data_IF_540524083939
#
_entry.id   IF_540524083939
#
_cell.length_a   1.000
_cell.length_b   1.000
_cell.length_c   1.000
_cell.angle_alpha   90.00
_cell.angle_beta   90.00
_cell.angle_gamma   90.00
#
_symmetry.space_group_name_H-M   'P 1'
#
loop_
_entity.id
_entity.type
_entity.pdbx_description
1 polymer ?
#
# COMPACT_ATOMS: atom_id res chain seq x y z
N UNK A 1 16.59 -14.14 -10.90
CA UNK A 1 15.03 -14.58 -11.97
C UNK A 1 14.84 -14.63 -12.66
N UNK A 2 14.24 -15.26 -13.52
CA UNK A 2 14.02 -14.73 -14.82
C UNK A 2 12.87 -13.63 -15.19
N UNK A 3 13.91 -13.16 -16.39
CA UNK A 3 13.42 -11.51 -16.60
C UNK A 3 12.98 -11.17 -18.13
N UNK A 4 12.02 -11.22 -18.67
CA UNK A 4 11.28 -10.55 -19.40
C UNK A 4 11.47 -9.41 -20.22
N UNK A 5 10.49 -9.25 -21.34
CA UNK A 5 10.34 -7.72 -21.99
C UNK A 5 9.94 -7.48 -21.63
N UNK A 6 8.75 -7.71 -20.77
CA UNK A 6 7.41 -7.22 -19.84
C UNK A 6 7.83 -6.55 -18.62
N UNK A 7 9.28 -6.75 -17.93
CA UNK A 7 9.97 -6.60 -16.86
C UNK A 7 10.87 -5.20 -17.50
N UNK A 8 11.46 -5.49 -18.41
CA UNK A 8 12.38 -4.54 -18.98
C UNK A 8 11.15 -2.90 -19.47
N UNK A 9 10.35 -3.29 -20.19
CA UNK A 9 9.48 -2.04 -20.38
C UNK A 9 8.89 -1.61 -18.99
N UNK A 10 8.30 -2.34 -18.15
CA UNK A 10 7.82 -1.65 -17.06
C UNK A 10 9.12 -1.27 -15.95
N UNK A 11 10.54 -1.94 -16.03
CA UNK A 11 11.56 -1.50 -15.16
C UNK A 11 11.67 0.39 -15.54
N UNK A 12 12.04 0.40 -17.02
CA UNK A 12 12.38 1.26 -17.76
C UNK A 12 11.35 2.59 -17.53
N UNK A 13 10.24 2.46 -17.13
CA UNK A 13 9.01 3.35 -16.96
C UNK A 13 8.67 3.70 -15.46
N UNK A 14 8.90 2.75 -14.52
CA UNK A 14 8.62 3.39 -12.97
C UNK A 14 9.70 2.43 -11.60
N UNK A 15 10.96 2.09 -12.25
CA UNK A 15 11.77 2.09 -11.61
C UNK A 15 12.82 3.00 -11.82
N UNK A 16 13.45 3.57 -10.58
CA UNK A 16 12.98 3.04 -9.12
C UNK A 16 11.82 3.86 -8.68
N UNK A 17 10.73 3.26 -8.44
CA UNK A 17 9.47 3.23 -8.00
C UNK A 17 8.66 2.73 -6.99
N UNK A 18 7.81 2.81 -7.04
CA UNK A 18 5.99 2.21 -6.26
C UNK A 18 5.81 1.06 -6.56
N UNK A 19 6.53 0.67 -7.49
CA UNK A 19 5.99 -0.73 -8.13
C UNK A 19 6.77 -2.09 -7.61
N UNK A 20 6.30 -3.53 -7.57
CA UNK A 20 6.91 -4.87 -7.19
C UNK A 20 6.30 -5.70 -7.90
N UNK A 21 7.85 -6.29 -9.11
CA UNK A 21 7.96 -7.55 -9.42
C UNK A 21 7.30 -8.93 -8.77
N UNK A 22 6.61 -9.77 -9.47
CA UNK A 22 6.57 -11.15 -8.82
C UNK A 22 7.23 -11.90 -10.11
N UNK A 23 7.98 -12.96 -9.53
CA UNK A 23 9.28 -12.72 -11.24
C UNK A 23 9.72 -15.08 -10.61
N UNK A 24 10.13 -15.38 -11.77
CA UNK A 24 9.90 -16.73 -11.30
C UNK A 24 11.73 -17.03 -10.97
N UNK A 25 12.04 -17.31 -10.11
CA UNK A 25 12.89 -18.12 -10.00
C UNK A 25 14.22 -19.06 -10.36
N UNK A 26 15.20 -18.85 -10.49
CA UNK A 26 16.17 -19.40 -11.08
C UNK A 26 16.14 -20.42 -10.51
N UNK A 27 16.39 -21.92 -11.03
CA UNK A 27 16.74 -23.36 -10.35
C UNK A 27 17.47 -23.41 -9.64
N UNK A 28 18.83 -23.00 -9.42
CA UNK A 28 20.04 -22.41 -8.63
C UNK A 28 19.95 -21.19 -7.98
N UNK A 29 18.97 -20.79 -7.36
CA UNK A 29 18.89 -19.52 -6.72
C UNK A 29 19.29 -19.72 -5.44
N UNK A 30 20.49 -18.75 -4.88
CA UNK A 30 20.73 -18.99 -3.34
C UNK A 30 19.61 -17.82 -2.80
N UNK A 31 18.82 -17.56 -2.96
CA UNK A 31 17.56 -17.20 -2.02
C UNK A 31 17.22 -18.02 -1.08
N UNK A 32 17.15 -17.12 0.12
CA UNK A 32 16.71 -18.19 1.21
C UNK A 32 15.24 -18.60 0.81
N UNK A 33 15.15 -19.75 1.28
CA UNK A 33 13.39 -20.16 1.27
C UNK A 33 12.84 -19.43 2.38
N UNK A 34 12.89 -18.54 3.60
CA UNK A 34 12.47 -18.14 4.25
C UNK A 34 11.87 -16.84 3.02
N UNK A 35 13.09 -16.19 2.52
CA UNK A 35 12.51 -15.16 1.78
C UNK A 35 11.43 -15.02 0.89
N UNK A 36 11.62 -16.40 0.42
CA UNK A 36 10.37 -17.01 -0.78
C UNK A 36 9.19 -18.03 0.19
N UNK A 37 9.06 -17.97 1.48
CA UNK A 37 8.21 -18.63 1.46
C UNK A 37 8.09 -20.23 1.50
N UNK A 38 8.85 -20.49 0.52
CA UNK A 38 9.43 -22.14 0.09
C UNK A 38 8.77 -21.91 -1.81
N UNK A 39 8.43 -20.76 -2.23
CA UNK A 39 7.12 -20.13 -3.52
C UNK A 39 8.79 -20.19 -4.14
N UNK A 40 8.64 -20.71 -5.57
CA UNK A 40 8.88 -20.85 -6.99
C UNK A 40 9.37 -19.44 -7.56
N UNK A 41 8.96 -18.62 -6.75
CA UNK A 41 8.93 -16.65 -7.13
C UNK A 41 9.36 -15.96 -6.23
N UNK A 42 10.06 -14.96 -6.60
CA UNK A 42 10.21 -13.53 -5.50
C UNK A 42 9.89 -12.68 -5.82
N UNK A 43 9.22 -11.41 -5.13
CA UNK A 43 8.82 -10.29 -5.23
C UNK A 43 10.34 -9.55 -5.08
N UNK A 44 10.45 -8.46 -6.23
CA UNK A 44 11.61 -7.69 -5.90
C UNK A 44 11.39 -6.68 -6.56
N UNK A 45 11.71 -5.25 -5.85
CA UNK A 45 11.28 -3.90 -5.50
C UNK A 45 12.83 -3.13 -5.56
N UNK A 46 12.33 -2.01 -6.77
CA UNK A 46 13.58 -0.83 -6.58
C UNK A 46 13.10 0.51 -6.34
N UNK A 47 13.22 0.32 -4.70
CA UNK A 47 12.83 1.78 -4.25
C UNK A 47 13.18 3.26 -4.78
N UNK A 48 12.37 3.98 -5.04
CA UNK A 48 12.61 5.47 -4.99
C UNK A 48 12.66 6.46 -3.71
N UNK A 49 13.65 6.07 -2.65
CA UNK A 49 14.08 6.71 -1.73
C UNK A 49 15.44 7.37 -1.66
N UNK A 50 15.92 7.93 -0.90
CA UNK A 50 17.41 8.43 -1.18
C UNK A 50 18.08 7.43 0.23
N UNK A 51 17.45 7.76 1.33
CA UNK A 51 18.53 7.05 2.10
C UNK A 51 18.33 5.45 1.80
N UNK A 52 17.24 4.81 1.70
CA UNK A 52 17.09 3.73 1.19
C UNK A 52 18.11 3.14 0.30
N UNK A 53 18.19 4.01 -0.67
CA UNK A 53 18.79 3.87 -1.69
C UNK A 53 20.57 4.06 -1.81
N UNK A 54 20.96 5.08 -0.73
CA UNK A 54 22.14 4.90 -0.26
C UNK A 54 22.49 3.99 0.65
N UNK A 55 21.52 3.58 1.50
CA UNK A 55 21.70 1.86 2.05
C UNK A 55 22.50 0.83 1.35
N UNK A 56 21.46 0.44 0.38
CA UNK A 56 21.69 -0.61 -0.74
C UNK A 56 22.99 -0.53 -1.38
N UNK A 57 23.03 0.70 -1.70
CA UNK A 57 24.48 0.88 -2.42
C UNK A 57 25.27 0.76 -1.36
N UNK A 58 25.77 0.79 -0.43
CA UNK A 58 27.03 0.70 0.60
C UNK A 58 26.61 -1.00 1.12
N UNK A 59 25.32 -1.65 0.67
CA UNK A 59 25.51 -3.39 1.15
C UNK A 59 26.06 -4.33 -0.24
N UNK A 60 26.54 -4.99 -0.09
CA UNK A 60 26.98 -6.13 -1.20
C UNK A 60 25.41 -7.34 -1.17
N UNK A 61 24.48 -6.70 -0.63
CA UNK A 61 23.59 -8.00 -0.99
C UNK A 61 21.82 -7.41 -1.39
N UNK A 62 20.93 -7.99 -1.65
CA UNK A 62 19.49 -6.76 -1.40
C UNK A 62 19.18 -7.28 0.07
N UNK A 63 17.93 -6.39 0.65
CA UNK A 63 17.59 -6.34 1.72
C UNK A 63 16.38 -7.40 1.29
N UNK A 64 15.44 -8.38 2.52
CA UNK A 64 13.97 -8.76 2.21
C UNK A 64 13.61 -7.73 3.84
N UNK A 65 12.60 -7.23 3.31
CA UNK A 65 11.79 -6.23 4.01
C UNK A 65 10.59 -6.38 4.25
N UNK A 66 9.67 -6.41 5.09
CA UNK A 66 7.82 -6.58 5.06
C UNK A 66 7.96 -5.08 5.43
N UNK A 67 6.66 -4.66 5.60
CA UNK A 67 5.83 -3.68 5.86
C UNK A 67 5.97 -3.67 7.51
N UNK A 68 6.34 -1.92 8.29
CA UNK A 68 6.64 -1.54 9.61
C UNK A 68 5.41 -1.81 10.13
N UNK A 69 4.82 -2.39 10.43
CA UNK A 69 3.79 -2.83 11.11
C UNK A 69 3.26 -4.39 11.50
N UNK A 70 2.73 -4.43 12.96
CA UNK A 70 1.90 -5.75 13.19
C UNK A 70 1.45 -5.94 12.26
N UNK A 71 0.91 -6.82 11.89
CA UNK A 71 -0.01 -7.82 11.29
C UNK A 71 -1.26 -7.51 11.59
N UNK A 72 -1.97 -7.19 10.19
CA UNK A 72 -3.57 -6.87 10.21
C UNK A 72 -3.73 -5.00 10.41
N UNK A 73 -2.57 -4.30 11.30
CA UNK A 73 -2.47 -2.90 11.94
C UNK A 73 -2.27 -2.15 10.52
N UNK A 74 -3.10 -0.70 10.18
CA UNK A 74 -2.66 0.46 9.64
C UNK A 74 -0.99 0.02 9.42
N UNK A 75 -0.04 0.42 8.29
CA UNK A 75 0.81 1.06 7.69
C UNK A 75 1.60 1.83 7.83
N UNK A 76 2.34 2.17 8.75
CA UNK A 76 3.18 3.41 9.40
C UNK A 76 3.87 4.41 7.48
N UNK A 77 3.69 5.60 8.41
CA UNK A 77 3.92 6.55 7.06
C UNK A 77 4.80 7.22 7.57
N UNK A 78 5.29 7.22 8.52
CA UNK A 78 6.28 8.32 9.13
C UNK A 78 7.29 7.47 10.25
N UNK A 79 8.68 7.95 10.80
CA UNK A 79 9.18 6.89 11.87
C UNK A 79 8.70 7.17 13.25
N UNK A 80 7.94 7.91 13.02
CA UNK A 80 6.81 7.78 14.57
C UNK A 80 5.95 6.92 14.58
N UNK A 81 5.02 6.82 13.64
CA UNK A 81 4.78 5.52 13.36
C UNK A 81 5.00 4.28 13.66
N UNK A 82 6.14 4.49 13.36
CA UNK A 82 7.07 2.83 13.49
C UNK A 82 7.11 2.44 15.02
N UNK A 83 7.58 4.06 15.47
CA UNK A 83 8.08 3.64 17.14
C UNK A 83 6.56 3.61 18.20
N UNK A 84 5.51 4.37 17.35
CA UNK A 84 4.44 3.63 18.45
C UNK A 84 3.92 2.47 18.20
N UNK A 85 4.37 1.91 16.81
CA UNK A 85 4.07 0.69 17.03
C UNK A 85 4.69 -0.32 17.70
N UNK A 86 6.21 -0.04 17.50
CA UNK A 86 7.31 -1.06 18.06
C UNK A 86 7.57 -0.90 19.15
N UNK A 87 7.48 0.40 19.85
CA UNK A 87 8.47 0.74 21.23
C UNK A 87 9.95 0.15 20.85
N UNK A 88 10.36 -0.77 21.81
CA UNK A 88 11.75 -0.82 21.94
C UNK A 88 11.68 -2.14 21.36
N UNK A 89 11.12 -2.53 20.81
CA UNK A 89 11.27 -4.35 19.81
C UNK A 89 12.19 -3.78 18.80
N UNK A 90 12.62 -2.78 18.45
CA UNK A 90 12.95 -2.21 17.34
C UNK A 90 14.19 -1.29 17.45
N UNK A 91 15.48 -1.60 17.45
CA UNK A 91 16.87 -0.61 18.04
C UNK A 91 17.10 0.49 17.15
N UNK A 92 17.01 0.36 15.86
CA UNK A 92 17.24 1.40 14.86
C UNK A 92 16.00 1.85 13.62
N UNK A 93 15.37 2.91 13.80
CA UNK A 93 14.69 3.47 12.53
C UNK A 93 14.88 4.10 11.96
N UNK A 94 15.44 4.43 10.85
CA UNK A 94 15.86 5.25 9.52
C UNK A 94 14.98 6.31 9.74
N UNK A 95 15.26 7.78 9.78
CA UNK A 95 14.19 8.91 9.43
C UNK A 95 14.52 9.14 8.48
N UNK A 96 13.42 8.55 7.26
CA UNK A 96 13.25 8.91 5.94
C UNK A 96 12.42 10.05 5.81
N UNK A 97 11.56 10.44 6.73
CA UNK A 97 10.40 11.47 6.61
C UNK A 97 9.54 10.96 6.32
N UNK A 98 8.24 11.52 5.73
CA UNK A 98 7.00 10.82 5.35
C UNK A 98 6.76 10.53 4.24
N UNK A 99 6.57 9.17 3.65
CA UNK A 99 5.72 8.26 2.71
C UNK A 99 5.45 9.03 1.77
N UNK A 100 5.76 9.86 0.55
CA UNK A 100 5.61 9.96 -0.68
C UNK A 100 4.32 9.78 -0.99
N UNK A 101 3.76 8.67 -1.50
CA UNK A 101 2.70 8.05 -1.86
C UNK A 101 1.69 7.91 -0.97
N UNK A 102 1.76 7.22 0.28
CA UNK A 102 0.89 7.13 1.31
C UNK A 102 0.32 5.55 1.34
N UNK A 103 0.66 5.01 0.16
CA UNK A 103 -0.33 3.60 0.30
C UNK A 103 1.33 2.41 -0.38
N UNK A 104 1.07 1.38 -0.17
CA UNK A 104 2.20 0.45 -1.07
C UNK A 104 2.22 0.38 -2.06
N UNK A 105 3.38 -0.47 -2.88
CA UNK A 105 3.61 -0.12 -3.83
C UNK A 105 2.44 -1.12 -4.85
N UNK A 106 2.26 -1.09 -5.94
CA UNK A 106 1.63 -2.08 -6.73
C UNK A 106 2.18 -3.18 -7.22
N UNK A 107 1.82 -4.46 -6.74
CA UNK A 107 2.61 -5.85 -7.35
C UNK A 107 1.72 -6.50 -9.01
N UNK A 108 2.97 -6.70 -9.57
CA UNK A 108 2.40 -7.15 -10.51
C UNK A 108 3.34 -8.19 -10.66
N UNK A 109 2.48 -9.53 -11.47
CA UNK A 109 3.13 -11.22 -11.03
C UNK A 109 3.90 -10.96 -12.97
N UNK A 110 4.37 -11.28 -13.27
CA UNK A 110 5.59 -11.85 -14.69
C UNK A 110 5.55 -12.90 -14.90
N UNK A 111 4.98 -13.76 -14.00
CA UNK A 111 4.94 -15.37 -13.88
C UNK A 111 4.03 -15.92 -14.99
N UNK A 112 4.58 -16.38 -16.34
CA UNK A 112 3.40 -16.83 -17.07
C UNK A 112 2.81 -15.81 -17.93
N UNK A 113 1.95 -15.12 -17.29
CA UNK A 113 1.14 -13.84 -17.54
C UNK A 113 1.11 -12.77 -16.69
N UNK A 114 1.20 -11.79 -17.70
CA UNK A 114 1.18 -10.61 -16.51
C UNK A 114 -0.06 -9.98 -15.75
N UNK A 115 -0.07 -9.96 -14.33
CA UNK A 115 -1.09 -9.86 -13.58
C UNK A 115 -1.03 -8.87 -12.52
N UNK A 116 -2.01 -7.94 -12.23
CA UNK A 116 -1.96 -7.20 -11.26
C UNK A 116 -2.56 -8.30 -9.62
N UNK A 117 -1.37 -8.43 -8.95
CA UNK A 117 -1.75 -8.69 -7.84
C UNK A 117 -2.33 -8.10 -6.78
N UNK A 118 -1.72 -6.69 -5.90
CA UNK A 118 -2.15 -5.92 -5.54
C UNK A 118 -2.27 -4.14 -6.12
N UNK A 119 -3.07 -3.99 -5.56
CA UNK A 119 -3.32 -2.02 -6.44
C UNK A 119 -2.35 -1.02 -5.69
N UNK A 120 -1.68 -0.09 -5.89
CA UNK A 120 -1.01 0.50 -5.27
C UNK A 120 -0.67 1.74 -5.86
N UNK A 121 0.86 2.27 -5.68
CA UNK A 121 1.09 3.68 -6.51
C UNK A 121 1.23 3.38 -7.73
N UNK A 122 1.05 2.98 -8.41
CA UNK A 122 1.07 2.50 -10.02
C UNK A 122 -0.18 2.08 -10.45
N UNK A 123 -0.95 3.48 -11.24
CA UNK A 123 -2.06 3.01 -11.56
C UNK A 123 -2.32 2.01 -12.82
N UNK A 124 -2.99 0.93 -12.74
CA UNK A 124 -3.19 0.34 -13.73
C UNK A 124 -3.52 0.64 -15.27
N UNK A 125 -4.19 1.57 -15.43
CA UNK A 125 -4.19 2.55 -16.88
C UNK A 125 -2.68 2.89 -17.37
N UNK A 126 -1.89 3.26 -16.14
CA UNK A 126 -0.08 2.96 -16.90
C UNK A 126 0.48 2.19 -17.09
N UNK A 127 -0.14 1.11 -16.21
CA UNK A 127 1.13 -0.47 -16.64
C UNK A 127 0.59 -0.72 -17.72
N UNK A 128 -0.86 -0.59 -18.60
CA UNK A 128 -1.50 -0.83 -19.35
C UNK A 128 -0.96 -0.37 -20.99
N UNK A 129 -0.69 1.14 -20.90
CA UNK A 129 -0.17 1.99 -21.29
C UNK A 129 0.89 1.66 -21.52
N UNK A 130 2.11 1.21 -20.59
CA UNK A 130 3.55 0.85 -20.70
C UNK A 130 3.86 -0.50 -21.14
N UNK A 131 2.59 -1.56 -21.70
CA UNK A 131 2.83 -2.54 -21.91
C UNK A 131 1.95 -2.92 -23.47
N UNK A 132 1.06 -1.70 -23.56
CA UNK A 132 -0.08 -1.86 -24.46
C UNK A 132 -1.11 -3.02 -24.46
N UNK A 133 -1.68 -3.07 -23.32
CA UNK A 133 -2.54 -4.17 -23.01
C UNK A 133 -3.80 -3.60 -22.24
N UNK A 134 -4.50 -4.72 -21.57
CA UNK A 134 -5.67 -4.57 -21.02
C UNK A 134 -6.35 -5.33 -20.10
N UNK A 135 -5.12 -5.05 -19.16
CA UNK A 135 -5.02 -5.98 -17.89
C UNK A 135 -5.93 -5.51 -16.98
N UNK A 136 -6.87 -6.17 -16.13
CA UNK A 136 -7.53 -6.03 -15.39
C UNK A 136 -7.44 -6.28 -13.75
N UNK A 137 -7.64 -5.84 -12.77
CA UNK A 137 -7.77 -6.09 -11.37
C UNK A 137 -8.68 -7.17 -11.31
N UNK A 138 -8.06 -8.42 -10.91
CA UNK A 138 -9.30 -9.82 -10.37
C UNK A 138 -9.12 -9.97 -9.02
N UNK A 139 -10.68 -9.43 -8.33
CA UNK A 139 -10.40 -9.40 -6.68
C UNK A 139 -10.90 -10.81 -6.66
N UNK A 140 -11.25 -11.62 -7.31
CA UNK A 140 -11.28 -12.62 -7.22
C UNK A 140 -10.69 -14.16 -7.20
N UNK A 141 -9.07 -13.54 -7.12
CA UNK A 141 -8.12 -14.63 -6.95
C UNK A 141 -8.00 -14.92 -5.72
N UNK A 142 -8.76 -16.38 -5.32
CA UNK A 142 -8.54 -16.57 -3.65
C UNK A 142 -7.23 -17.61 -2.79
N UNK A 143 -5.90 -17.21 -3.86
CA UNK A 143 -4.85 -18.02 -3.35
C UNK A 143 -4.10 -16.52 -2.85
N UNK A 144 -3.45 -16.56 -1.67
CA UNK A 144 -3.22 -15.55 -1.14
C UNK A 144 -1.69 -15.96 -1.41
N UNK A 145 -1.36 -15.01 -2.72
CA UNK A 145 0.35 -14.70 -3.21
C UNK A 145 0.92 -13.98 -3.04
N UNK A 146 0.54 -12.81 -2.15
CA UNK A 146 1.15 -11.90 -1.26
C UNK A 146 0.44 -11.08 -0.22
N UNK A 147 1.86 -10.48 0.20
CA UNK A 147 1.13 -9.54 1.18
C UNK A 147 0.01 -8.52 0.88
N UNK A 148 -0.53 -8.23 2.06
CA UNK A 148 -1.63 -7.41 2.01
C UNK A 148 -2.73 -8.14 1.05
N UNK A 149 -3.08 -9.41 0.99
CA UNK A 149 -4.05 -10.05 -0.18
C UNK A 149 -4.57 -10.42 0.72
N UNK A 150 -5.04 -10.31 2.49
CA UNK A 150 -5.73 -11.10 3.74
C UNK A 150 -7.04 -10.05 3.27
N UNK A 151 -7.84 -11.09 4.07
CA UNK A 151 -9.27 -10.56 4.18
C UNK A 151 -9.11 -9.47 5.02
N UNK A 152 -8.64 -9.33 6.02
CA UNK A 152 -8.56 -8.09 7.33
C UNK A 152 -7.03 -7.69 7.22
N UNK A 153 -7.14 -6.46 6.63
CA UNK A 153 -5.97 -5.56 6.70
C UNK A 153 -5.48 -4.10 6.75
N UNK A 154 -5.30 -3.90 6.94
CA UNK A 154 -5.18 -2.16 7.01
C UNK A 154 -6.29 -1.30 8.17
N UNK A 155 -6.50 -2.30 9.24
CA UNK A 155 -7.38 -2.26 10.10
C UNK A 155 -7.13 -1.17 11.42
N UNK A 156 -7.34 0.25 11.61
CA UNK A 156 -7.40 1.10 12.99
C UNK A 156 -7.37 0.63 13.85
N UNK A 157 -8.52 -0.45 14.14
CA UNK A 157 -8.75 -1.33 15.51
C UNK A 157 -9.81 -0.92 15.72
N UNK A 158 -10.46 0.10 15.15
CA UNK A 158 -12.55 0.20 15.38
C UNK A 158 -12.73 0.10 13.99
N UNK A 159 -14.52 0.21 14.09
CA UNK A 159 -14.64 -0.25 12.95
C UNK A 159 -14.77 0.62 11.62
N UNK A 160 -15.25 0.22 10.60
CA UNK A 160 -15.41 1.11 9.54
C UNK A 160 -16.83 0.88 8.47
N UNK A 161 -17.16 1.99 8.24
CA UNK A 161 -18.43 1.95 7.46
C UNK A 161 -18.43 2.74 6.49
N UNK A 162 -18.40 2.55 5.08
CA UNK A 162 -17.73 2.60 3.90
C UNK A 162 -19.30 3.31 3.03
N UNK A 163 -18.89 4.25 1.79
CA UNK A 163 -20.12 4.61 1.67
C UNK A 163 -21.38 5.81 2.18
N UNK A 164 -20.79 6.26 3.32
CA UNK A 164 -21.58 6.56 3.99
C UNK A 164 -21.68 8.40 3.09
N UNK A 165 -23.23 8.63 3.44
CA UNK A 165 -23.27 10.42 3.11
C UNK A 165 -23.49 11.17 4.59
N UNK A 166 -23.97 10.41 5.80
CA UNK A 166 -23.92 10.89 6.95
C UNK A 166 -23.32 10.18 8.16
N UNK A 167 -22.75 10.59 8.77
CA UNK A 167 -22.44 9.86 10.13
C UNK A 167 -23.39 9.63 10.95
N UNK A 168 -23.07 8.85 11.76
CA UNK A 168 -24.08 8.77 13.32
C UNK A 168 -23.18 9.50 14.56
N UNK A 169 -23.92 9.48 15.54
CA UNK A 169 -23.66 10.02 16.51
C UNK A 169 -22.18 9.19 17.04
N UNK A 170 -21.14 10.65 17.69
CA UNK A 170 -20.10 9.21 18.29
C UNK A 170 -19.16 9.05 16.62
N UNK A 171 -19.30 9.18 15.70
CA UNK A 171 -18.59 8.52 14.60
C UNK A 171 -17.62 9.48 14.30
N UNK A 172 -16.54 9.36 13.74
CA UNK A 172 -15.40 10.00 12.74
C UNK A 172 -15.66 9.92 11.17
N UNK A 173 -15.89 11.42 10.87
CA UNK A 173 -16.23 11.51 9.49
C UNK A 173 -15.45 11.54 8.84
N UNK A 174 -14.72 10.51 8.18
CA UNK A 174 -13.51 10.70 6.87
C UNK A 174 -13.98 11.14 5.56
N UNK A 175 -13.76 12.35 5.08
CA UNK A 175 -14.01 12.63 3.48
C UNK A 175 -12.85 12.96 2.82
N UNK A 176 -13.49 12.88 1.55
CA UNK A 176 -12.42 12.77 0.18
C UNK A 176 -11.90 14.32 0.04
N UNK A 177 -12.86 15.20 0.42
CA UNK A 177 -12.51 17.06 0.14
C UNK A 177 -12.93 17.46 1.12
N UNK A 178 -12.60 18.66 1.74
CA UNK A 178 -12.49 19.68 2.84
C UNK A 178 -14.25 20.22 2.37
N UNK A 179 -14.89 20.42 3.51
CA UNK A 179 -15.89 21.10 3.44
C UNK A 179 -16.00 22.34 3.65
N UNK A 180 -17.26 23.67 3.37
CA UNK A 180 -17.02 24.52 3.60
C UNK A 180 -17.16 25.04 5.14
N UNK A 181 -18.02 24.45 5.99
CA UNK A 181 -17.96 24.30 7.32
C UNK A 181 -17.58 23.36 8.59
N UNK A 182 -16.79 23.45 9.03
CA UNK A 182 -15.81 22.50 9.60
C UNK A 182 -16.71 22.24 10.86
N UNK A 183 -16.63 20.47 10.89
CA UNK A 183 -17.45 20.42 12.08
C UNK A 183 -16.78 19.10 12.60
N UNK A 184 -16.20 19.19 14.14
CA UNK A 184 -14.73 18.65 15.13
C UNK A 184 -14.67 17.08 14.94
N UNK A 185 -15.48 16.26 14.42
CA UNK A 185 -15.58 15.17 14.09
C UNK A 185 -15.31 14.64 12.45
N UNK A 186 -15.16 15.77 11.62
CA UNK A 186 -14.67 15.98 10.29
C UNK A 186 -13.10 16.10 9.89
N UNK A 187 -12.70 14.81 8.91
CA UNK A 187 -10.99 14.75 8.56
C UNK A 187 -11.69 14.60 7.39
N UNK A 188 -10.48 15.04 6.73
CA UNK A 188 -10.73 15.27 5.02
C UNK A 188 -8.84 14.76 4.76
N UNK A 189 -9.27 13.80 3.65
CA UNK A 189 -8.07 13.25 2.87
C UNK A 189 -7.06 14.22 2.11
N UNK A 190 -8.37 15.03 1.56
CA UNK A 190 -7.82 16.11 0.51
C UNK A 190 -8.52 17.42 0.73
N UNK A 191 -7.78 18.67 0.63
CA UNK A 191 -8.42 20.03 0.44
C UNK A 191 -9.30 20.20 -0.45
N UNK A 192 -8.22 19.72 -1.84
CA UNK A 192 -9.17 20.33 -3.09
C UNK A 192 -9.83 18.44 -3.43
N UNK A 193 -10.34 17.42 -3.00
CA UNK A 193 -10.56 16.15 -3.70
C UNK A 193 -10.05 15.42 -4.33
N UNK A 194 -8.69 15.86 -4.45
CA UNK A 194 -7.55 15.18 -5.00
C UNK A 194 -7.14 13.49 -4.44
N UNK A 195 -6.82 12.72 -5.68
CA UNK A 195 -6.87 11.63 -4.90
C UNK A 195 -5.94 10.97 -4.69
N UNK A 196 -4.45 11.69 -5.59
CA UNK A 196 -3.65 11.34 -5.07
C UNK A 196 -2.78 11.98 -3.58
N UNK A 197 -3.40 13.09 -3.64
CA UNK A 197 -3.58 13.46 -2.28
C UNK A 197 -4.04 12.77 -0.57
N UNK A 198 -5.30 12.62 -1.23
CA UNK A 198 -6.06 11.26 -0.70
C UNK A 198 -5.35 10.05 -0.32
N UNK A 199 -4.94 9.67 -0.85
CA UNK A 199 -4.01 8.11 -0.77
C UNK A 199 -2.85 8.31 0.27
N UNK A 200 -2.03 9.89 -0.21
CA UNK A 200 -1.03 10.53 0.43
C UNK A 200 -1.27 10.46 2.30
N UNK A 201 -2.37 10.94 2.63
CA UNK A 201 -3.13 11.06 3.70
C UNK A 201 -4.15 9.94 4.48
N UNK A 202 -4.18 8.74 3.93
CA UNK A 202 -5.54 8.02 4.15
C UNK A 202 -4.46 7.04 5.11
N UNK A 203 -3.80 6.75 5.70
CA UNK A 203 -3.22 6.15 6.92
C UNK A 203 -2.72 7.17 7.57
N UNK A 204 -2.73 8.25 7.52
CA UNK A 204 -2.01 9.25 8.63
C UNK A 204 -3.41 9.73 9.49
N UNK A 205 -4.25 9.62 8.20
CA UNK A 205 -6.00 10.29 8.88
C UNK A 205 -6.11 9.09 10.21
N UNK A 206 -6.40 7.62 9.56
CA UNK A 206 -7.00 6.46 10.22
C UNK A 206 -6.05 6.62 11.26
N UNK A 207 -4.64 6.92 11.23
CA UNK A 207 -4.32 6.59 13.06
C UNK A 207 -4.61 7.62 13.63
N UNK A 208 -4.46 9.36 12.87
CA UNK A 208 -4.96 10.16 13.85
C UNK A 208 -6.73 9.72 14.54
N UNK A 209 -7.31 9.59 13.58
CA UNK A 209 -8.64 8.92 13.94
C UNK A 209 -8.67 8.06 15.18
N UNK A 210 -7.89 6.68 15.19
CA UNK A 210 -7.94 5.56 16.31
C UNK A 210 -7.46 6.48 16.96
N UNK A 211 -6.69 7.49 17.55
CA UNK A 211 -6.00 8.08 18.92
C UNK A 211 -6.91 9.03 19.68
N UNK A 212 -7.87 9.15 18.70
CA UNK A 212 -9.12 10.25 19.63
C UNK A 212 -10.45 9.52 19.76
N UNK A 213 -10.68 7.83 20.12
CA UNK A 213 -11.22 6.70 20.55
C UNK A 213 -13.02 7.08 20.18
N UNK A 214 -12.61 7.26 18.99
CA UNK A 214 -14.40 7.21 18.31
C UNK A 214 -15.17 5.83 18.37
N UNK A 215 -16.26 5.82 18.44
CA UNK A 215 -16.54 4.71 18.48
C UNK A 215 -16.43 3.87 17.07
N UNK A 216 -16.35 4.46 15.78
CA UNK A 216 -16.25 4.00 14.31
C UNK A 216 -15.78 5.03 13.70
N UNK A 217 -15.75 4.55 12.37
CA UNK A 217 -15.70 5.46 11.20
C UNK A 217 -16.62 5.60 10.27
N UNK A 218 -16.85 6.34 9.92
CA UNK A 218 -18.15 6.71 8.51
C UNK A 218 -17.15 7.24 7.22
N UNK A 219 -17.13 6.04 6.57
CA UNK A 219 -16.07 6.93 5.31
C UNK A 219 -16.99 7.37 3.62
N UNK A 220 -16.64 8.72 3.64
CA UNK A 220 -17.28 9.44 2.02
C UNK A 220 -17.25 8.16 1.03
N UNK A 221 -18.29 8.28 -0.21
CA UNK A 221 -17.79 7.20 -1.11
C UNK A 221 -16.70 7.89 -2.03
N UNK A 222 -15.37 7.21 -2.48
CA UNK A 222 -14.10 7.60 -2.72
C UNK A 222 -14.46 7.33 -4.17
N UNK A 223 -14.43 8.15 -4.88
CA UNK A 223 -13.92 7.41 -6.93
C UNK A 223 -13.19 6.33 -7.03
N UNK A 224 -13.73 5.65 -7.93
CA UNK A 224 -13.08 4.43 -8.57
C UNK A 224 -12.65 4.40 -9.38
N UNK A 225 -11.58 5.55 -9.25
CA UNK A 225 -10.25 5.76 -10.70
C UNK A 225 -9.38 5.78 -10.14
N UNK A 226 -8.00 5.68 -10.84
CA UNK A 226 -7.02 5.82 -10.62
C UNK A 226 -6.74 5.51 -9.50
N UNK A 227 -5.61 6.25 -8.75
CA UNK A 227 -5.79 5.36 -7.40
C UNK A 227 -6.52 5.33 -6.23
N UNK A 228 -7.83 5.90 -6.34
CA UNK A 228 -9.01 5.97 -5.91
C UNK A 228 -9.54 4.42 -5.87
N UNK A 229 -9.24 3.55 -6.92
CA UNK A 229 -9.07 2.15 -6.49
C UNK A 229 -8.47 1.31 -5.76
N UNK A 230 -6.95 1.87 -5.57
CA UNK A 230 -6.11 1.39 -4.83
C UNK A 230 -6.45 1.98 -3.24
N UNK A 231 -7.11 2.94 -2.62
CA UNK A 231 -7.75 3.43 -1.53
C UNK A 231 -9.27 2.88 -1.54
N UNK A 232 -9.80 1.87 -2.35
CA UNK A 232 -11.04 1.67 -1.70
C UNK A 232 -10.86 0.27 -1.59
N UNK A 233 -9.56 -0.29 -2.29
CA UNK A 233 -9.49 -2.07 -1.61
C UNK A 233 -8.83 -1.56 -0.39
N UNK A 234 -7.80 -0.78 0.12
CA UNK A 234 -7.64 -0.66 1.43
C UNK A 234 -8.86 -0.38 2.19
N UNK A 235 -9.90 0.26 1.91
CA UNK A 235 -11.14 0.60 2.87
C UNK A 235 -11.56 -0.35 3.02
N UNK A 236 -11.52 -1.15 2.03
CA UNK A 236 -12.34 -2.59 1.86
C UNK A 236 -11.94 -3.45 2.83
N UNK A 237 -11.08 -3.51 3.16
CA UNK A 237 -10.10 -4.66 3.53
C UNK A 237 -10.06 -3.92 5.38
N UNK A 238 -9.62 -2.78 5.26
CA UNK A 238 -10.13 -2.12 6.70
C UNK A 238 -11.17 -2.43 7.55
N UNK A 239 -12.28 -2.39 6.63
CA UNK A 239 -13.44 -2.42 7.13
C UNK A 239 -14.25 -3.72 7.48
N UNK A 240 -13.32 -4.71 7.43
CA UNK A 240 -13.58 -6.68 7.54
C UNK A 240 -13.40 -6.74 8.81
N UNK A 241 -13.26 -5.88 9.67
CA UNK A 241 -12.51 -5.96 11.42
C UNK A 241 -13.92 -6.47 11.91
#
# INVERSE_FOLDING_TARGET
CYINDHFYKMYKKFCPGPITFVLKLKKKSKISKNVTNNKKTLAVRFPNHRLTRTLLKNIKYPLAAPSANISSKISPVTKEDVIDEFGNKIKFVLNGGRSKVGLESTIVSLVNKVQILRLGGVEIKNINKALNTNIKFNKKNKKLIVPGQQKIHYSPGIPIRLNIKKPKTGEAFNLIKKRKKSVKNFYYLSKKGNLKEAAKNLYKTLRMIRKKKFKSISVEKIPNRGIGEAINDRLTRASKF
#
